data_IF_894100820714
#
_entry.id   IF_894100820714
#
_cell.length_a   1.000
_cell.length_b   1.000
_cell.length_c   1.000
_cell.angle_alpha   90.00
_cell.angle_beta   90.00
_cell.angle_gamma   90.00
#
_symmetry.space_group_name_H-M   'P 1'
#
loop_
_entity.id
_entity.type
_entity.pdbx_description
1 polymer ?
#
# COMPACT_ATOMS: atom_id res chain seq x y z
N UNK A 1 -23.38 10.02 -13.72
CA UNK A 1 -23.61 10.77 -12.62
C UNK A 1 -22.09 10.56 -12.76
N UNK A 2 -21.41 12.20 -12.84
CA UNK A 2 -20.71 12.36 -13.60
C UNK A 2 -19.32 12.89 -12.51
N UNK A 3 -18.53 12.12 -12.17
CA UNK A 3 -17.73 12.46 -10.99
C UNK A 3 -16.27 13.19 -11.73
N UNK A 4 -16.34 14.33 -11.43
CA UNK A 4 -15.24 15.32 -11.88
C UNK A 4 -13.89 14.56 -11.62
N UNK A 5 -13.61 13.76 -12.20
CA UNK A 5 -12.16 12.92 -11.78
C UNK A 5 -10.91 14.16 -11.99
N UNK A 6 -11.18 15.35 -12.55
CA UNK A 6 -9.59 16.06 -12.60
C UNK A 6 -9.32 16.93 -11.19
N UNK A 7 -10.21 16.77 -10.01
CA UNK A 7 -9.57 17.62 -8.64
C UNK A 7 -9.17 16.36 -7.77
N UNK A 8 -8.80 14.98 -8.38
CA UNK A 8 -7.96 13.83 -7.56
C UNK A 8 -6.84 13.60 -7.70
N UNK A 9 -6.24 14.18 -9.23
CA UNK A 9 -4.84 14.19 -9.68
C UNK A 9 -4.10 14.78 -9.33
N UNK A 10 -4.62 16.09 -8.56
CA UNK A 10 -3.81 17.51 -8.43
C UNK A 10 -3.34 16.88 -6.81
N UNK A 11 -3.75 16.27 -6.16
CA UNK A 11 -3.66 16.10 -4.45
C UNK A 11 -2.06 15.20 -4.58
N UNK A 12 -2.36 13.82 -5.31
CA UNK A 12 -0.75 12.92 -5.23
C UNK A 12 0.27 12.85 -5.79
N UNK A 13 0.10 13.93 -7.36
CA UNK A 13 1.53 14.40 -7.86
C UNK A 13 1.12 16.06 -8.20
N UNK A 14 2.53 16.60 -7.72
CA UNK A 14 2.45 18.30 -7.33
C UNK A 14 2.17 18.79 -8.66
N UNK A 15 1.56 18.58 -9.77
CA UNK A 15 1.08 19.05 -10.88
C UNK A 15 0.09 19.73 -10.45
N UNK A 16 0.48 21.43 -10.60
CA UNK A 16 -0.29 22.73 -10.73
C UNK A 16 -0.96 22.71 -11.98
N UNK A 17 -2.17 22.10 -12.26
CA UNK A 17 -2.98 22.71 -13.39
C UNK A 17 -3.82 24.01 -12.99
N UNK A 18 -3.07 24.76 -14.20
CA UNK A 18 -3.73 26.62 -13.95
C UNK A 18 -5.17 26.41 -14.63
N UNK A 19 -5.95 26.71 -13.24
CA UNK A 19 -7.41 27.07 -13.69
C UNK A 19 -7.58 28.15 -14.58
N UNK A 20 -8.15 27.59 -16.06
CA UNK A 20 -8.51 28.01 -16.79
C UNK A 20 -10.52 29.24 -16.65
N UNK A 21 -10.40 29.86 -16.34
CA UNK A 21 -11.61 30.86 -15.80
C UNK A 21 -12.55 31.09 -17.20
N UNK A 22 -13.74 29.92 -17.28
CA UNK A 22 -14.27 30.58 -18.08
C UNK A 22 -15.09 31.58 -17.44
N UNK A 23 -14.64 32.95 -18.19
CA UNK A 23 -15.79 34.12 -17.97
C UNK A 23 -17.00 33.52 -19.31
N UNK A 24 -18.12 33.89 -18.42
CA UNK A 24 -19.55 33.75 -18.72
C UNK A 24 -19.66 34.96 -19.69
N UNK A 25 -19.64 34.99 -21.37
CA UNK A 25 -19.80 36.30 -21.96
C UNK A 25 -21.80 36.93 -22.26
N UNK A 26 -22.16 37.25 -21.49
CA UNK A 26 -23.65 37.38 -21.62
C UNK A 26 -23.70 37.82 -23.41
N UNK A 27 -24.49 36.99 -23.49
CA UNK A 27 -25.27 37.01 -24.86
C UNK A 27 -25.97 38.94 -25.35
N UNK A 28 -25.58 39.81 -26.64
CA UNK A 28 -26.55 40.53 -26.77
C UNK A 28 -27.39 40.06 -27.82
N UNK A 29 -28.08 39.96 -28.55
CA UNK A 29 -28.79 40.39 -29.66
C UNK A 29 -29.34 40.78 -30.65
N UNK A 30 -27.98 41.20 -31.66
CA UNK A 30 -28.65 41.92 -32.86
C UNK A 30 -27.56 41.19 -34.11
N UNK A 31 -28.58 40.56 -35.20
CA UNK A 31 -28.17 40.90 -36.54
C UNK A 31 -26.79 40.31 -37.15
N UNK A 32 -27.15 39.19 -37.93
CA UNK A 32 -26.51 39.27 -39.42
C UNK A 32 -25.38 38.33 -39.96
N UNK A 33 -25.46 37.90 -41.31
CA UNK A 33 -25.36 36.38 -41.80
C UNK A 33 -24.06 36.53 -42.65
N UNK A 34 -23.75 35.21 -42.92
CA UNK A 34 -22.97 35.02 -44.08
C UNK A 34 -21.69 34.45 -43.89
N UNK A 35 -21.03 32.79 -43.72
CA UNK A 35 -20.69 32.27 -43.83
C UNK A 35 -19.27 32.78 -44.83
N UNK A 36 -18.04 31.45 -44.33
CA UNK A 36 -17.38 30.78 -45.12
C UNK A 36 -16.23 29.89 -44.18
N UNK A 37 -16.04 28.98 -43.67
CA UNK A 37 -15.13 27.60 -44.22
C UNK A 37 -14.21 27.40 -42.66
N UNK A 38 -14.48 26.08 -42.29
CA UNK A 38 -14.10 25.08 -41.06
C UNK A 38 -13.92 25.63 -39.40
N UNK A 39 -14.55 24.80 -38.82
CA UNK A 39 -14.29 23.49 -38.64
C UNK A 39 -15.59 23.33 -37.99
N UNK A 40 -16.50 22.28 -38.55
CA UNK A 40 -17.37 21.43 -37.32
C UNK A 40 -16.62 20.42 -36.65
N UNK A 41 -16.80 20.88 -35.18
CA UNK A 41 -16.03 20.02 -34.14
C UNK A 41 -16.50 18.89 -33.85
N UNK A 42 -16.62 18.07 -34.90
CA UNK A 42 -17.16 16.59 -35.14
C UNK A 42 -15.97 16.48 -33.92
N UNK A 43 -16.25 16.29 -32.29
CA UNK A 43 -15.35 15.59 -31.73
C UNK A 43 -16.26 13.94 -31.47
N UNK A 44 -15.79 13.46 -32.63
CA UNK A 44 -16.44 11.76 -32.32
C UNK A 44 -15.99 11.31 -30.82
N UNK A 45 -17.40 11.49 -29.85
CA UNK A 45 -17.80 11.21 -28.64
C UNK A 45 -16.59 9.26 -28.53
N UNK A 46 -16.52 8.63 -29.71
CA UNK A 46 -15.73 7.29 -29.60
C UNK A 46 -14.25 7.35 -29.60
N UNK A 47 -13.56 8.08 -29.78
CA UNK A 47 -11.97 8.44 -29.75
C UNK A 47 -11.66 8.76 -28.36
N UNK A 48 -10.72 7.93 -27.94
CA UNK A 48 -9.77 8.09 -26.90
C UNK A 48 -9.23 9.40 -26.46
N UNK A 49 -8.98 10.48 -25.61
CA UNK A 49 -8.65 10.97 -25.45
C UNK A 49 -7.28 11.20 -25.24
N UNK A 50 -6.11 12.07 -24.98
CA UNK A 50 -5.13 12.38 -24.04
C UNK A 50 -5.23 12.18 -22.99
N UNK A 51 -5.95 12.87 -22.36
CA UNK A 51 -6.11 12.72 -20.48
C UNK A 51 -6.97 11.45 -20.55
N UNK A 52 -7.87 10.56 -21.16
CA UNK A 52 -7.82 9.42 -20.67
C UNK A 52 -6.80 8.00 -20.70
N UNK A 53 -5.94 8.69 -21.65
CA UNK A 53 -4.52 7.62 -21.90
C UNK A 53 -3.27 7.71 -20.49
N UNK A 54 -3.06 9.37 -19.72
CA UNK A 54 -2.88 9.36 -18.52
C UNK A 54 -3.51 8.99 -17.19
N UNK A 55 -4.63 8.76 -17.40
CA UNK A 55 -5.24 7.82 -16.62
C UNK A 55 -4.99 6.50 -16.66
N UNK A 56 -4.72 6.14 -17.88
CA UNK A 56 -4.55 4.68 -18.05
C UNK A 56 -2.83 4.67 -17.65
N UNK A 57 -2.28 5.41 -18.31
CA UNK A 57 -0.64 5.16 -17.71
C UNK A 57 -0.28 5.49 -16.01
N UNK A 58 -0.97 6.34 -15.69
CA UNK A 58 -0.76 6.40 -14.02
C UNK A 58 -1.93 4.97 -13.22
N UNK A 59 -2.28 4.09 -13.68
CA UNK A 59 -2.77 3.29 -13.21
C UNK A 59 -1.45 1.81 -13.96
N UNK A 60 -1.47 1.96 -14.89
CA UNK A 60 -0.74 0.99 -15.25
C UNK A 60 0.73 1.08 -15.34
N UNK A 61 1.60 1.75 -14.12
CA UNK A 61 3.04 2.19 -13.71
C UNK A 61 2.54 1.52 -12.57
N UNK A 62 1.61 0.81 -11.47
CA UNK A 62 1.56 0.77 -10.57
C UNK A 62 1.60 -0.62 -10.32
N UNK A 63 2.66 -1.38 -9.61
CA UNK A 63 3.29 -2.53 -9.63
C UNK A 63 3.63 -2.99 -8.48
N UNK A 64 3.82 -4.50 -8.26
CA UNK A 64 4.15 -5.11 -7.02
C UNK A 64 3.12 -5.62 -6.44
N UNK A 65 3.19 -6.25 -5.02
CA UNK A 65 2.23 -6.45 -3.93
C UNK A 65 0.65 -6.08 -3.98
N UNK A 66 -0.85 -6.30 -4.64
CA UNK A 66 -1.92 -5.71 -4.67
C UNK A 66 -2.12 -5.18 -5.79
N UNK A 67 -1.42 -5.26 -6.67
CA UNK A 67 -1.57 -4.73 -8.22
C UNK A 67 -1.70 -6.07 -9.14
N UNK A 68 -2.24 -5.71 -9.99
CA UNK A 68 -2.44 -6.79 -10.86
C UNK A 68 -2.00 -7.37 -11.71
N UNK A 69 -1.02 -8.48 -11.97
CA UNK A 69 0.12 -9.34 -12.10
C UNK A 69 0.28 -8.87 -13.45
N UNK A 70 1.79 -8.68 -14.01
CA UNK A 70 2.27 -8.42 -15.41
C UNK A 70 1.37 -9.00 -16.45
N UNK A 71 1.43 -10.46 -15.94
CA UNK A 71 0.48 -11.30 -17.00
C UNK A 71 -0.53 -11.91 -16.83
N UNK A 72 -1.47 -11.13 -15.91
CA UNK A 72 -2.74 -10.39 -15.73
C UNK A 72 -3.09 -10.25 -17.53
N UNK A 73 -4.25 -11.01 -17.95
CA UNK A 73 -5.42 -10.68 -18.65
C UNK A 73 -5.70 -9.25 -19.33
N UNK A 74 -5.97 -8.77 -17.51
CA UNK A 74 -6.81 -7.51 -17.73
C UNK A 74 -6.01 -6.41 -17.93
N UNK A 75 -4.71 -6.37 -17.23
CA UNK A 75 -3.69 -5.79 -17.56
C UNK A 75 -2.87 -5.62 -18.45
N UNK A 76 -2.81 -6.90 -19.45
CA UNK A 76 -2.39 -6.97 -20.93
C UNK A 76 -3.25 -6.14 -21.87
N UNK A 77 -4.85 -6.38 -21.46
CA UNK A 77 -6.04 -5.93 -22.49
C UNK A 77 -6.17 -4.39 -22.29
N UNK A 78 -6.08 -3.93 -21.12
CA UNK A 78 -5.61 -2.58 -20.46
C UNK A 78 -4.56 -1.96 -21.41
N UNK A 79 -3.53 -2.86 -21.55
CA UNK A 79 -2.26 -2.18 -22.00
C UNK A 79 -2.18 -2.07 -23.44
N UNK A 80 -2.72 -3.37 -24.21
CA UNK A 80 -2.78 -3.39 -25.71
C UNK A 80 -3.74 -2.21 -25.89
N UNK A 81 -4.42 -1.17 -25.52
CA UNK A 81 -5.55 -0.09 -25.70
C UNK A 81 -4.90 0.95 -25.49
N UNK A 82 -3.59 0.88 -24.41
CA UNK A 82 -3.00 2.26 -24.13
C UNK A 82 -1.54 2.06 -25.56
N UNK A 83 -1.43 1.44 -25.95
CA UNK A 83 -0.07 1.09 -27.04
C UNK A 83 -0.59 1.67 -28.32
N UNK A 84 -1.74 1.19 -28.84
CA UNK A 84 -2.77 1.28 -29.79
C UNK A 84 -4.00 2.18 -30.35
N UNK A 85 -3.86 3.35 -29.40
CA UNK A 85 -5.34 3.77 -28.53
C UNK A 85 -6.37 4.42 -30.33
N UNK A 86 -5.53 4.30 -31.26
CA UNK A 86 -6.23 4.65 -32.51
C UNK A 86 -7.18 3.41 -33.22
N UNK A 87 -6.87 2.18 -32.52
CA UNK A 87 -7.43 0.82 -32.85
C UNK A 87 -8.47 0.64 -32.13
N UNK A 88 -8.95 1.27 -30.71
CA UNK A 88 -9.72 1.68 -30.05
C UNK A 88 -10.24 2.34 -29.83
N UNK A 89 -12.06 2.32 -29.25
CA UNK A 89 -13.21 3.25 -28.78
C UNK A 89 -13.19 3.69 -27.37
N UNK A 90 -13.57 4.76 -27.06
CA UNK A 90 -13.43 4.97 -25.43
C UNK A 90 -14.58 4.28 -25.01
N UNK A 91 -15.23 3.29 -25.19
CA UNK A 91 -16.26 2.03 -24.98
C UNK A 91 -15.19 1.05 -24.40
N UNK A 92 -14.48 0.85 -25.08
CA UNK A 92 -13.69 -0.68 -24.83
C UNK A 92 -12.72 0.04 -24.14
N UNK A 93 -12.08 1.31 -24.01
CA UNK A 93 -10.73 1.54 -22.87
C UNK A 93 -12.11 1.37 -21.02
N UNK A 94 -12.90 2.27 -21.57
CA UNK A 94 -13.35 2.10 -20.11
C UNK A 94 -14.32 0.89 -19.74
N UNK A 95 -14.64 0.08 -20.35
CA UNK A 95 -14.41 -1.34 -20.17
C UNK A 95 -13.16 -2.30 -19.64
N UNK A 96 -12.48 -2.21 -20.26
CA UNK A 96 -10.74 -2.73 -20.11
C UNK A 96 -10.53 -2.06 -18.64
N UNK A 97 -10.52 -0.59 -18.34
CA UNK A 97 -10.25 -0.17 -17.13
C UNK A 97 -10.88 -0.64 -15.99
N UNK A 98 -12.06 -1.03 -16.24
CA UNK A 98 -12.88 -1.01 -15.14
C UNK A 98 -12.77 -2.65 -14.74
N UNK A 99 -12.38 -3.55 -15.97
CA UNK A 99 -12.09 -4.96 -15.81
C UNK A 99 -10.36 -4.90 -14.75
N UNK A 100 -9.61 -4.02 -15.39
CA UNK A 100 -7.97 -4.23 -14.92
C UNK A 100 -8.41 -3.41 -13.42
N UNK A 101 -9.48 -2.47 -12.88
CA UNK A 101 -9.68 -1.89 -11.19
C UNK A 101 -9.92 -3.42 -10.84
N UNK A 102 -10.72 -3.87 -11.12
CA UNK A 102 -11.78 -5.30 -10.64
C UNK A 102 -10.94 -6.68 -10.33
N UNK A 103 -10.06 -6.55 -11.19
CA UNK A 103 -8.84 -7.75 -11.42
C UNK A 103 -8.16 -8.08 -10.41
N UNK A 104 -8.85 -9.39 -9.78
CA UNK A 104 -8.29 -9.94 -8.22
C UNK A 104 -7.36 -10.98 -8.61
N UNK A 105 -6.28 -11.55 -9.72
CA UNK A 105 -5.22 -11.75 -10.14
C UNK A 105 -4.00 -10.81 -10.16
N UNK A 106 -3.94 -10.55 -8.92
CA UNK A 106 -3.17 -9.29 -8.01
C UNK A 106 -1.45 -10.35 -7.52
N UNK A 107 -0.79 -9.86 -7.41
CA UNK A 107 0.73 -9.82 -6.97
C UNK A 107 0.27 -10.03 -5.48
N UNK A 108 1.08 -11.34 -5.36
CA UNK A 108 1.06 -11.54 -3.37
C UNK A 108 1.86 -11.55 -3.13
N UNK A 109 2.37 -11.31 -1.62
CA UNK A 109 3.69 -11.62 -0.99
C UNK A 109 4.70 -12.87 -1.44
N UNK A 110 5.98 -12.92 -1.56
CA UNK A 110 6.58 -13.42 -1.90
C UNK A 110 6.95 -14.96 -0.51
N UNK A 111 7.20 -16.13 -0.61
CA UNK A 111 7.69 -16.74 0.71
C UNK A 111 9.54 -16.11 0.87
N UNK A 112 9.46 -15.98 2.23
CA UNK A 112 10.90 -14.82 2.90
C UNK A 112 11.50 -13.72 2.62
N UNK A 113 10.33 -13.40 1.56
CA UNK A 113 10.29 -11.78 1.71
C UNK A 113 10.17 -10.89 2.43
N UNK A 114 10.73 -9.81 3.38
CA UNK A 114 9.98 -8.69 4.45
C UNK A 114 9.05 -7.66 3.80
N UNK A 115 7.87 -7.70 4.44
CA UNK A 115 6.87 -6.77 4.62
C UNK A 115 6.67 -5.85 5.24
N UNK A 116 5.94 -4.44 5.07
CA UNK A 116 5.20 -3.66 6.37
C UNK A 116 4.02 -3.97 6.00
N UNK A 117 3.50 -3.52 6.82
CA UNK A 117 1.75 -3.69 6.63
C UNK A 117 1.21 -2.50 7.23
N UNK A 118 0.59 -2.12 6.69
CA UNK A 118 0.04 -0.67 6.56
C UNK A 118 -1.58 0.07 6.20
N UNK A 119 -2.13 0.22 7.22
CA UNK A 119 -3.38 0.83 7.25
C UNK A 119 -3.78 2.44 6.96
N UNK A 120 -4.91 2.18 5.97
CA UNK A 120 -5.43 3.46 5.22
C UNK A 120 -6.47 4.54 5.70
N UNK A 121 -6.51 4.90 6.53
CA UNK A 121 -7.90 5.86 7.47
C UNK A 121 -8.52 6.80 6.44
N UNK A 122 -9.80 6.73 5.85
CA UNK A 122 -10.59 7.53 5.11
C UNK A 122 -9.86 8.63 4.45
N UNK A 123 -9.66 9.67 5.01
CA UNK A 123 -8.29 10.60 5.17
C UNK A 123 -7.34 10.34 4.17
N UNK A 124 -6.48 8.92 3.88
CA UNK A 124 -5.31 8.47 3.72
C UNK A 124 -4.18 8.47 4.53
N UNK A 125 -4.06 9.27 5.78
CA UNK A 125 -3.45 9.17 6.42
C UNK A 125 -2.98 7.47 6.82
N UNK A 126 -1.34 7.10 6.87
CA UNK A 126 -1.41 6.29 7.08
C UNK A 126 -0.95 5.44 8.72
N UNK A 127 -1.45 4.32 8.80
CA UNK A 127 -0.67 3.86 10.24
C UNK A 127 -0.51 2.22 10.00
N UNK A 128 1.36 2.61 10.31
CA UNK A 128 1.77 0.97 10.05
C UNK A 128 1.70 0.05 11.28
N UNK A 129 1.51 -1.17 10.60
CA UNK A 129 1.40 -2.18 12.07
C UNK A 129 3.10 -2.00 12.58
N UNK A 130 2.93 -1.97 13.95
CA UNK A 130 4.40 -2.11 14.49
C UNK A 130 3.88 -3.55 15.70
N UNK A 131 5.38 -4.26 16.27
CA UNK A 131 5.19 -5.54 16.73
C UNK A 131 6.64 -5.03 17.86
N UNK A 132 6.12 -4.63 19.34
CA UNK A 132 6.92 -3.93 20.53
C UNK A 132 6.44 -4.50 21.70
N UNK A 133 7.11 -5.46 22.76
CA UNK A 133 6.67 -5.89 23.98
C UNK A 133 5.78 -6.55 23.60
N UNK A 134 6.22 -7.69 23.17
CA UNK A 134 4.94 -8.82 22.66
C UNK A 134 3.55 -9.10 22.10
N UNK A 135 2.99 -7.61 21.61
CA UNK A 135 2.16 -6.85 21.07
C UNK A 135 2.13 -6.25 20.00
N UNK A 136 0.74 -6.47 19.23
CA UNK A 136 0.37 -5.70 18.43
C UNK A 136 0.18 -4.29 18.40
N UNK A 137 1.04 -3.22 17.51
CA UNK A 137 -0.03 -2.06 17.81
C UNK A 137 0.10 -1.27 16.12
N UNK A 138 -0.23 -0.09 16.31
CA UNK A 138 -0.29 0.69 15.23
C UNK A 138 0.50 1.69 15.18
N UNK A 139 0.80 2.70 14.13
CA UNK A 139 1.40 3.88 14.41
C UNK A 139 1.38 5.26 13.20
N UNK A 140 0.59 6.19 13.35
CA UNK A 140 0.76 6.94 12.38
C UNK A 140 2.47 6.79 12.03
N UNK A 141 1.97 6.93 10.36
CA UNK A 141 3.59 6.73 9.59
C UNK A 141 3.58 7.86 8.53
N UNK A 142 4.42 8.76 8.82
CA UNK A 142 4.82 9.58 7.70
C UNK A 142 5.78 9.56 6.44
N UNK A 143 5.21 9.85 5.37
CA UNK A 143 5.59 9.57 3.98
C UNK A 143 7.14 9.80 4.01
N UNK A 144 8.28 9.13 3.50
CA UNK A 144 9.34 9.12 3.43
C UNK A 144 10.10 8.85 5.04
N UNK A 145 9.52 8.29 5.70
CA UNK A 145 10.06 7.44 7.34
C UNK A 145 10.46 6.18 6.77
N UNK A 146 11.21 5.78 7.33
CA UNK A 146 12.25 4.01 7.15
C UNK A 146 11.44 3.42 8.51
N UNK A 147 10.54 2.66 7.95
CA UNK A 147 10.29 1.25 8.65
C UNK A 147 11.46 1.04 9.85
N UNK A 148 10.79 0.63 11.13
CA UNK A 148 12.03 0.09 11.71
C UNK A 148 11.81 -1.55 11.52
N UNK A 149 12.87 -2.66 12.10
CA UNK A 149 12.89 -3.71 12.30
C UNK A 149 11.20 -4.71 12.95
N UNK A 150 11.14 -3.66 13.97
CA UNK A 150 9.95 -4.33 14.40
C UNK A 150 8.34 -4.13 13.57
N UNK A 151 8.39 -3.28 12.95
CA UNK A 151 7.42 -3.43 11.69
C UNK A 151 7.73 -3.93 10.49
N UNK A 152 8.57 -4.95 10.58
CA UNK A 152 9.01 -5.54 9.12
C UNK A 152 8.83 -6.90 9.35
N UNK A 153 7.81 -7.36 8.61
CA UNK A 153 7.48 -9.22 8.77
C UNK A 153 7.87 -9.86 7.66
N UNK A 154 8.32 -11.19 7.87
CA UNK A 154 8.89 -12.22 7.00
C UNK A 154 7.78 -12.89 6.55
N UNK A 155 7.21 -12.69 5.13
CA UNK A 155 6.56 -13.91 4.78
C UNK A 155 6.44 -15.00 4.33
N UNK A 156 5.56 -15.78 4.99
CA UNK A 156 5.51 -17.09 4.39
C UNK A 156 4.13 -17.88 3.47
N UNK A 157 4.60 -17.93 2.24
CA UNK A 157 3.43 -18.28 1.81
C UNK A 157 2.90 -19.95 1.67
N UNK A 158 1.68 -20.12 1.88
CA UNK A 158 1.05 -21.40 2.14
C UNK A 158 0.71 -21.82 0.57
N UNK A 159 0.50 -23.21 1.01
CA UNK A 159 0.33 -24.05 -0.56
C UNK A 159 -1.25 -23.81 -0.48
N UNK A 160 -2.77 -23.57 0.49
CA UNK A 160 -3.50 -22.79 -0.13
C UNK A 160 -3.74 -21.54 -0.85
N UNK A 161 -2.75 -20.43 -0.67
CA UNK A 161 -2.58 -19.38 -1.40
C UNK A 161 -2.86 -18.14 0.34
N UNK A 162 -3.25 -18.53 1.57
CA UNK A 162 -2.53 -17.75 2.31
C UNK A 162 -1.55 -17.73 2.54
N UNK A 163 -1.59 -16.17 3.56
CA UNK A 163 0.21 -16.04 3.59
C UNK A 163 -0.16 -15.45 5.25
N UNK A 164 1.44 -16.14 5.87
CA UNK A 164 1.48 -16.00 7.48
C UNK A 164 2.86 -15.27 7.48
N UNK A 165 2.63 -14.08 8.48
CA UNK A 165 3.70 -13.00 8.78
C UNK A 165 4.82 -13.46 9.69
N UNK A 166 5.79 -13.52 9.82
CA UNK A 166 6.96 -13.54 11.26
C UNK A 166 7.12 -12.21 11.10
N UNK A 167 7.07 -12.19 12.94
CA UNK A 167 8.09 -11.14 13.68
C UNK A 167 9.59 -11.40 13.54
N UNK A 168 9.87 -10.44 14.08
CA UNK A 168 11.91 -10.10 14.36
C UNK A 168 12.17 -11.54 15.01
N UNK A 169 11.47 -11.68 16.23
CA UNK A 169 11.99 -12.65 17.81
C UNK A 169 10.97 -13.83 17.02
N UNK A 170 10.34 -14.56 15.72
CA UNK A 170 10.00 -15.62 15.33
C UNK A 170 8.39 -15.97 15.82
N UNK A 171 7.83 -14.93 16.57
CA UNK A 171 6.45 -15.35 16.41
C UNK A 171 5.39 -15.04 15.21
N UNK A 172 4.25 -15.47 15.40
CA UNK A 172 3.57 -15.67 14.12
C UNK A 172 2.15 -14.37 14.49
N UNK A 173 2.15 -13.54 13.24
CA UNK A 173 0.92 -13.08 13.31
C UNK A 173 -0.35 -13.42 13.37
N UNK A 174 -1.30 -13.19 14.28
CA UNK A 174 -2.73 -13.95 14.40
C UNK A 174 -3.48 -12.53 14.22
N UNK A 175 -4.78 -12.74 14.18
CA UNK A 175 -6.08 -11.49 14.26
C UNK A 175 -5.56 -10.90 15.57
N UNK A 176 -5.46 -9.53 15.09
CA UNK A 176 -5.25 -8.50 16.22
C UNK A 176 -6.31 -8.14 16.99
N UNK A 177 -6.40 -8.95 18.50
CA UNK A 177 -7.96 -8.92 19.45
C UNK A 177 -7.25 -7.69 20.09
N UNK A 178 -8.21 -6.64 20.18
CA UNK A 178 -8.30 -5.95 21.44
C UNK A 178 -8.54 -6.63 23.04
N UNK A 179 -7.81 -6.53 23.60
CA UNK A 179 -7.28 -7.12 25.47
C UNK A 179 -8.12 -6.33 26.33
N UNK A 180 -8.92 -6.57 27.30
CA UNK A 180 -8.70 -8.30 26.88
C UNK A 180 -9.87 -8.56 26.31
N UNK A 181 -9.93 -9.55 25.58
CA UNK A 181 -10.75 -10.38 24.83
C UNK A 181 -12.27 -10.80 25.49
N UNK A 182 -13.12 -10.87 24.75
CA UNK A 182 -14.08 -10.92 25.08
C UNK A 182 -14.74 -12.13 25.80
N UNK A 183 -15.47 -12.63 26.84
CA UNK A 183 -15.64 -14.24 27.55
C UNK A 183 -16.07 -15.37 26.65
N UNK A 184 -16.67 -14.76 25.72
CA UNK A 184 -17.18 -15.76 24.26
C UNK A 184 -16.11 -16.89 24.11
N UNK A 185 -15.17 -15.89 23.98
CA UNK A 185 -14.29 -16.71 22.65
C UNK A 185 -12.55 -17.19 23.19
N UNK A 186 -12.59 -18.16 22.57
CA UNK A 186 -11.54 -18.80 23.31
C UNK A 186 -10.35 -18.91 21.89
N UNK A 187 -9.09 -19.47 21.88
CA UNK A 187 -8.07 -20.06 20.84
C UNK A 187 -8.09 -19.09 19.59
N UNK A 188 -7.76 -17.89 20.42
CA UNK A 188 -7.67 -16.53 19.50
C UNK A 188 -5.90 -16.23 20.04
N UNK A 189 -5.34 -15.19 19.02
CA UNK A 189 -3.61 -15.22 19.15
C UNK A 189 -3.99 -13.97 20.29
N UNK A 190 -3.35 -14.02 21.60
CA UNK A 190 -3.30 -12.74 22.31
C UNK A 190 -2.78 -11.61 22.19
N UNK A 191 -3.21 -10.71 22.09
CA UNK A 191 -2.38 -9.25 21.63
C UNK A 191 -1.78 -9.32 19.98
N UNK A 192 -2.34 -10.24 19.20
CA UNK A 192 -2.03 -10.46 17.85
C UNK A 192 -1.14 -11.44 17.27
N UNK A 193 -0.93 -12.10 18.27
CA UNK A 193 0.80 -13.03 17.92
C UNK A 193 0.39 -14.36 18.68
N UNK A 194 1.34 -15.57 18.26
CA UNK A 194 1.52 -16.27 18.55
C UNK A 194 2.80 -17.28 18.78
N UNK A 195 3.46 -17.48 19.54
CA UNK A 195 4.55 -18.12 20.14
C UNK A 195 5.17 -19.36 18.90
N UNK A 196 3.86 -20.48 18.77
CA UNK A 196 4.10 -21.38 18.10
C UNK A 196 3.35 -21.09 16.78
N UNK A 197 3.57 -21.94 15.38
CA UNK A 197 2.71 -21.91 14.36
C UNK A 197 1.43 -23.16 14.19
N UNK A 198 0.21 -21.98 14.02
CA UNK A 198 -0.97 -22.57 13.96
C UNK A 198 -1.29 -22.01 12.50
N UNK A 199 -1.74 -23.19 11.42
CA UNK A 199 -2.37 -22.43 10.29
C UNK A 199 -3.72 -22.24 10.02
N UNK A 200 -4.67 -22.26 11.53
CA UNK A 200 -5.63 -21.87 11.61
C UNK A 200 -5.86 -20.86 12.16
N UNK A 201 -4.74 -20.20 12.60
CA UNK A 201 -4.87 -18.79 13.91
C UNK A 201 -3.95 -18.09 12.79
N UNK A 202 -2.56 -18.65 12.12
CA UNK A 202 -1.67 -17.66 11.55
C UNK A 202 -1.94 -17.65 10.20
N UNK A 203 -2.59 -18.15 9.28
CA UNK A 203 -2.38 -18.37 8.11
C UNK A 203 -3.07 -17.35 7.64
N UNK A 204 -3.00 -15.93 7.32
CA UNK A 204 -4.09 -14.79 6.57
C UNK A 204 -4.53 -15.20 5.67
N UNK A 205 -5.62 -14.45 5.05
CA UNK A 205 -6.19 -14.60 3.53
C UNK A 205 -6.11 -13.08 3.46
N UNK A 206 -5.71 -12.84 2.44
CA UNK A 206 -5.48 -11.68 1.52
C UNK A 206 -6.28 -11.47 0.42
N UNK A 207 -7.35 -10.90 0.87
CA UNK A 207 -8.39 -10.34 -0.48
C UNK A 207 -8.50 -8.78 -0.78
N UNK A 208 -8.14 -9.18 -2.08
CA UNK A 208 -8.17 -7.99 -2.71
C UNK A 208 -9.16 -6.99 -2.24
N UNK A 209 -8.72 -5.58 -2.41
CA UNK A 209 -9.59 -4.13 -1.58
C UNK A 209 -10.80 -3.97 -2.82
N UNK A 210 -11.75 -4.11 -2.81
CA UNK A 210 -13.29 -3.43 -3.55
C UNK A 210 -14.16 -3.11 -2.99
N UNK A 211 -15.27 -3.03 -3.26
CA UNK A 211 -16.58 -2.86 -2.79
C UNK A 211 -17.15 -3.51 -1.81
N UNK A 212 -18.17 -3.03 -0.83
CA UNK A 212 -18.47 -3.56 0.45
C UNK A 212 -19.76 -2.35 0.88
N UNK A 213 -20.49 -3.68 1.86
CA UNK A 213 -21.67 -2.55 2.41
C UNK A 213 -20.87 -1.78 3.56
N UNK A 214 -20.00 -1.70 3.76
CA UNK A 214 -19.47 -0.46 4.51
C UNK A 214 -17.97 -0.13 4.34
N UNK A 215 -18.28 0.08 3.00
CA UNK A 215 -17.07 0.28 2.38
C UNK A 215 -17.37 2.06 1.28
N UNK A 216 -16.51 2.78 1.56
CA UNK A 216 -17.23 3.97 0.81
C UNK A 216 -16.41 3.65 -0.40
N UNK A 217 -16.36 3.52 -1.80
CA UNK A 217 -15.95 3.21 -2.57
C UNK A 217 -15.42 4.23 -3.72
N UNK A 218 -16.47 5.93 -3.11
CA UNK A 218 -16.51 6.70 -4.27
C UNK A 218 -15.16 7.58 -4.70
N UNK A 219 -13.90 6.93 -4.26
CA UNK A 219 -12.91 7.16 -5.10
C UNK A 219 -11.80 5.76 -4.85
N UNK A 220 -12.17 4.80 -6.29
CA UNK A 220 -11.39 3.54 -6.29
C UNK A 220 -9.99 3.17 -5.92
N UNK A 221 -9.31 4.67 -6.27
CA UNK A 221 -7.98 4.70 -5.68
C UNK A 221 -7.54 4.41 -4.75
N UNK A 222 -8.45 4.94 -3.40
CA UNK A 222 -7.98 4.54 -1.95
C UNK A 222 -8.16 2.99 -2.04
N UNK A 223 -8.71 2.40 -2.72
CA UNK A 223 -8.65 0.89 -2.42
C UNK A 223 -7.96 -0.14 -3.54
N UNK A 224 -7.55 0.70 -5.00
CA UNK A 224 -6.61 0.37 -5.87
C UNK A 224 -5.51 -0.10 -5.18
N UNK A 225 -4.70 -1.42 -5.24
CA UNK A 225 -3.35 -2.32 -4.69
C UNK A 225 -3.36 -2.44 -3.20
N UNK A 226 -4.51 -2.47 -3.15
CA UNK A 226 -4.74 -2.52 -1.00
C UNK A 226 -5.69 -4.42 -0.94
N UNK A 227 -5.63 -4.62 -0.01
CA UNK A 227 -6.01 -5.81 0.44
C UNK A 227 -7.06 -5.45 1.93
N UNK A 228 -7.89 -6.69 2.38
CA UNK A 228 -8.22 -6.98 3.57
C UNK A 228 -7.93 -8.02 3.68
N UNK A 229 -7.66 -8.05 5.17
CA UNK A 229 -7.00 -9.42 5.82
C UNK A 229 -8.06 -9.85 6.52
N UNK A 230 -8.39 -11.28 5.95
CA UNK A 230 -9.37 -11.83 6.79
C UNK A 230 -8.59 -12.92 7.86
N UNK A 231 -8.70 -13.41 8.89
CA UNK A 231 -8.14 -14.32 9.47
C UNK A 231 -9.14 -14.65 10.62
N UNK A 232 -9.19 -15.98 11.57
CA UNK A 232 -9.13 -16.78 12.48
C UNK A 232 -9.60 -15.57 13.73
N UNK A 233 -10.12 -15.10 14.07
CA UNK A 233 -10.64 -14.20 15.78
C UNK A 233 -10.37 -15.26 16.43
N UNK A 234 -11.23 -16.29 16.80
CA UNK A 234 -10.88 -17.28 18.03
C UNK A 234 -11.94 -18.47 17.92
N UNK A 235 -12.49 -19.05 18.57
CA UNK A 235 -13.47 -19.72 18.58
C UNK A 235 -14.39 -19.73 19.69
N UNK A 236 -15.61 -19.77 19.33
CA UNK A 236 -16.73 -19.72 20.38
C UNK A 236 -16.65 -20.87 21.38
N UNK A 237 -17.07 -20.39 23.16
CA UNK A 237 -16.85 -21.30 23.79
C UNK A 237 -17.62 -22.22 24.11
N UNK A 238 -19.03 -21.49 23.18
CA UNK A 238 -20.45 -22.44 23.81
C UNK A 238 -20.92 -23.46 22.79
N UNK A 239 -20.56 -23.20 21.74
CA UNK A 239 -20.74 -24.42 20.39
C UNK A 239 -19.17 -25.04 19.86
N UNK A 240 -18.18 -24.34 20.03
CA UNK A 240 -16.85 -25.02 19.60
C UNK A 240 -16.63 -24.22 18.03
N UNK A 241 -17.44 -23.43 18.07
CA UNK A 241 -17.44 -22.91 15.85
C UNK A 241 -16.56 -21.94 15.90
N UNK A 242 -15.69 -21.86 14.84
CA UNK A 242 -14.86 -21.04 14.46
C UNK A 242 -15.40 -19.46 13.91
N UNK A 243 -14.72 -18.63 14.52
CA UNK A 243 -15.42 -16.98 14.07
C UNK A 243 -14.18 -16.69 13.42
N UNK A 244 -14.47 -16.26 11.64
CA UNK A 244 -13.51 -15.24 11.25
C UNK A 244 -13.70 -13.90 11.30
N UNK A 245 -12.91 -13.31 11.26
CA UNK A 245 -13.25 -11.58 11.18
C UNK A 245 -12.08 -10.93 9.88
N UNK A 246 -12.68 -10.18 9.59
CA UNK A 246 -12.00 -8.91 8.93
C UNK A 246 -10.62 -7.81 10.04
N UNK A 247 -9.81 -7.96 9.67
CA UNK A 247 -8.62 -6.68 10.54
C UNK A 247 -9.26 -5.97 10.50
N UNK A 248 -9.26 -4.69 11.47
CA UNK A 248 -10.09 -3.58 11.50
C UNK A 248 -9.69 -2.50 12.17
N UNK A 249 -9.12 -1.37 11.80
CA UNK A 249 -8.52 -0.53 12.66
C UNK A 249 -9.83 0.78 12.94
N UNK A 250 -9.96 0.94 14.23
CA UNK A 250 -10.48 2.13 15.05
C UNK A 250 -9.75 3.31 14.73
N UNK A 251 -9.54 4.16 13.50
CA UNK A 251 -8.20 5.21 13.54
C UNK A 251 -8.28 6.41 14.72
N UNK A 252 -9.72 6.97 14.66
CA UNK A 252 -9.59 8.04 15.68
C UNK A 252 -8.88 7.33 17.18
N UNK A 253 -8.88 6.49 17.55
CA UNK A 253 -8.43 6.04 18.78
C UNK A 253 -7.50 4.95 18.72
N UNK A 254 -7.15 4.52 17.47
CA UNK A 254 -5.38 3.84 16.77
C UNK A 254 -5.89 2.26 17.52
N UNK A 255 -7.06 2.06 17.59
CA UNK A 255 -7.11 0.43 18.60
C UNK A 255 -8.06 -0.65 17.35
N UNK A 256 -7.46 -1.73 17.46
CA UNK A 256 -8.18 -2.56 16.91
C UNK A 256 -9.08 -3.07 17.04
N UNK A 257 -10.19 -3.52 16.15
CA UNK A 257 -11.77 -3.53 16.33
C UNK A 257 -11.70 -5.14 15.53
N UNK A 258 -13.16 -5.83 15.43
CA UNK A 258 -13.86 -7.15 14.53
C UNK A 258 -15.17 -6.74 13.95
N UNK A 259 -15.45 -7.16 12.77
CA UNK A 259 -16.23 -7.57 11.85
C UNK A 259 -15.86 -8.36 11.05
N UNK A 260 -17.00 -9.24 10.92
CA UNK A 260 -17.87 -10.10 9.94
C UNK A 260 -17.46 -9.42 8.52
N UNK A 261 -17.45 -8.38 8.24
CA UNK A 261 -17.41 -7.36 6.89
C UNK A 261 -16.27 -6.28 6.89
N UNK A 262 -15.53 -6.25 5.36
CA UNK A 262 -14.44 -5.03 5.62
C UNK A 262 -14.92 -3.46 5.85
N UNK A 263 -14.84 -2.35 6.75
CA UNK A 263 -15.06 -1.04 6.63
C UNK A 263 -14.30 -0.61 6.23
N UNK A 264 -15.04 0.69 4.92
CA UNK A 264 -14.06 1.96 5.44
C UNK A 264 -14.84 3.67 4.96
N UNK A 265 -14.83 3.90 6.32
CA UNK A 265 -15.44 4.90 6.76
C UNK A 265 -14.53 5.67 6.69
N UNK A 266 -15.06 7.07 7.63
CA UNK A 266 -14.66 7.80 8.42
C UNK A 266 -13.82 7.80 10.23
N UNK A 267 -14.50 6.12 10.51
CA UNK A 267 -14.12 5.79 11.69
C UNK A 267 -12.97 4.41 11.96
N UNK A 268 -13.80 3.82 10.67
CA UNK A 268 -13.17 2.34 10.51
C UNK A 268 -12.25 2.06 9.48
N UNK A 269 -11.32 1.25 8.97
CA UNK A 269 -10.66 1.06 8.19
C UNK A 269 -10.21 -0.05 8.00
N UNK A 270 -10.50 -1.27 7.47
CA UNK A 270 -9.99 -2.20 6.71
C UNK A 270 -8.72 -2.34 5.47
N UNK A 271 -8.55 -1.03 5.17
CA UNK A 271 -7.98 -1.39 3.99
C UNK A 271 -6.44 -1.54 4.23
N UNK A 272 -6.00 -1.67 3.92
CA UNK A 272 -4.49 -2.21 4.21
C UNK A 272 -3.63 -2.35 2.93
N UNK A 273 -2.25 -1.77 2.99
CA UNK A 273 -1.11 -1.57 2.28
C UNK A 273 -0.43 -2.72 2.41
N UNK A 274 0.04 -3.55 1.66
CA UNK A 274 1.82 -4.45 1.59
C UNK A 274 2.42 -4.14 1.06
N UNK A 275 3.54 -3.83 1.47
CA UNK A 275 4.52 -3.19 0.95
C UNK A 275 5.92 -3.80 0.92
N UNK A 276 6.80 -4.46 0.24
CA UNK A 276 7.94 -4.93 -0.14
C UNK A 276 8.81 -3.95 0.78
N UNK A 277 9.45 -4.68 2.49
CA UNK A 277 10.94 -3.92 2.47
C UNK A 277 11.86 -3.94 1.51
N UNK A 278 11.80 -2.88 0.76
CA UNK A 278 13.18 -2.72 0.01
C UNK A 278 14.33 -2.93 0.99
N UNK A 279 15.38 -4.09 1.23
CA UNK A 279 16.17 -3.89 2.18
C UNK A 279 17.16 -2.64 1.24
N UNK A 280 17.99 -1.78 1.44
CA UNK A 280 18.92 -1.41 1.01
C UNK A 280 19.92 -1.81 0.97
N UNK A 281 20.10 -2.88 0.34
CA UNK A 281 20.95 -4.10 0.09
C UNK A 281 22.29 -3.63 -0.07
N UNK A 282 23.30 -2.06 1.02
CA UNK A 282 24.05 -1.04 0.61
C UNK A 282 23.72 -0.24 1.36
N UNK A 283 25.24 -0.08 1.94
CA UNK A 283 25.88 1.48 2.64
C UNK A 283 24.96 2.45 1.91
N UNK A 284 23.98 3.25 2.50
CA UNK A 284 23.81 4.46 1.66
C UNK A 284 24.83 5.32 1.57
N UNK A 285 24.78 6.46 0.88
CA UNK A 285 25.86 7.34 1.36
C UNK A 285 25.17 8.18 1.29
N UNK A 286 25.57 9.12 2.37
CA UNK A 286 24.52 10.30 3.03
C UNK A 286 25.74 11.65 1.90
N UNK A 287 24.67 12.26 1.53
CA UNK A 287 25.22 13.32 0.66
C UNK A 287 25.59 14.48 1.70
N UNK A 288 24.36 14.51 3.14
CA UNK A 288 24.73 15.17 3.68
C UNK A 288 26.04 14.89 5.18
N UNK A 289 26.78 15.69 5.24
CA UNK A 289 28.21 16.23 6.13
C UNK A 289 26.87 15.64 7.56
N UNK A 290 27.10 14.42 8.11
CA UNK A 290 26.47 14.11 9.83
C UNK A 290 27.21 15.14 10.07
N UNK A 291 26.37 15.58 11.73
CA UNK A 291 27.46 15.94 12.59
C UNK A 291 28.08 15.44 12.93
N UNK A 292 29.40 15.80 13.07
CA UNK A 292 30.42 15.02 13.50
C UNK A 292 30.91 14.60 15.35
N UNK A 293 29.86 13.47 15.74
CA UNK A 293 30.18 13.51 17.41
C UNK A 293 31.38 13.24 17.23
N UNK A 294 32.27 13.67 18.69
CA UNK A 294 33.46 13.31 19.03
C UNK A 294 34.19 12.08 18.78
N UNK A 295 32.90 11.30 18.77
CA UNK A 295 33.33 9.93 19.27
C UNK A 295 33.26 9.31 17.81
N UNK A 296 34.46 8.59 17.17
CA UNK A 296 34.38 7.85 15.60
C UNK A 296 33.43 6.41 15.98
N UNK A 297 32.53 6.36 15.02
CA UNK A 297 31.58 5.44 15.07
C UNK A 297 32.22 4.35 14.41
N UNK A 298 32.91 3.04 14.60
CA UNK A 298 33.86 2.49 13.76
C UNK A 298 32.68 1.24 13.04
N UNK A 299 32.88 0.83 12.50
CA UNK A 299 32.06 -0.93 11.73
C UNK A 299 32.44 -1.13 11.08
N UNK A 300 32.59 -2.69 11.32
CA UNK A 300 33.06 -3.68 10.02
C UNK A 300 32.13 -3.18 8.55
N UNK A 301 32.65 -4.00 7.57
CA UNK A 301 31.73 -4.34 6.36
C UNK A 301 30.30 -4.81 6.54
N UNK A 302 30.43 -5.97 7.69
CA UNK A 302 29.42 -6.73 8.14
C UNK A 302 28.16 -5.89 8.89
N UNK A 303 28.64 -4.55 9.15
CA UNK A 303 27.75 -3.67 10.18
C UNK A 303 28.49 -4.37 11.68
N UNK A 304 28.95 -4.55 12.29
CA UNK A 304 29.18 -5.01 13.35
C UNK A 304 30.40 -3.92 14.06
N UNK A 305 29.92 -2.88 15.23
CA UNK A 305 30.38 -2.11 15.84
C UNK A 305 31.81 -2.58 16.30
N UNK A 306 33.08 -1.77 16.29
CA UNK A 306 34.22 -1.97 16.94
C UNK A 306 34.63 -0.63 17.49
N UNK A 307 34.89 -1.19 18.93
CA UNK A 307 35.53 -0.11 20.12
C UNK A 307 37.08 0.04 19.96
N UNK A 308 37.36 1.37 19.35
CA UNK A 308 39.12 1.58 19.44
C UNK A 308 39.12 3.29 19.97
N UNK A 309 39.97 2.94 20.47
CA UNK A 309 40.22 4.77 21.06
C UNK A 309 41.06 5.40 19.49
N UNK A 310 41.50 5.21 18.89
CA UNK A 310 42.23 5.39 17.44
C UNK A 310 42.04 4.41 16.48
N UNK A 311 41.84 5.00 15.55
CA UNK A 311 42.06 4.29 14.25
C UNK A 311 43.11 3.32 13.85
N UNK A 312 44.48 3.68 14.45
CA UNK A 312 45.43 2.26 14.30
C UNK A 312 45.57 2.36 15.33
N UNK A 313 44.57 1.69 15.51
CA UNK A 313 44.86 0.25 16.75
C UNK A 313 43.73 -0.89 16.03
N UNK A 314 43.14 -0.50 14.72
CA UNK A 314 42.14 -1.32 13.99
C UNK A 314 43.49 -2.04 12.82
N UNK A 315 43.14 -3.54 13.09
CA UNK A 315 44.07 -4.85 11.98
C UNK A 315 43.80 -3.89 10.43
N UNK A 316 44.70 -4.32 9.88
CA UNK A 316 44.69 -4.26 8.66
C UNK A 316 43.45 -4.67 7.32
N UNK A 317 42.44 -3.69 6.87
CA UNK A 317 41.43 -4.47 6.82
C UNK A 317 40.69 -2.81 6.55
N UNK A 318 39.00 -3.17 5.61
CA UNK A 318 38.53 -2.21 5.21
C UNK A 318 37.23 -1.97 6.29
N UNK A 319 36.93 -1.05 6.65
CA UNK A 319 35.99 -0.54 7.66
C UNK A 319 35.20 0.80 7.02
N UNK A 320 34.13 0.98 8.39
CA UNK A 320 32.73 2.04 8.05
C UNK A 320 33.46 2.97 9.41
N UNK A 321 33.79 4.30 8.99
CA UNK A 321 34.16 5.14 9.84
C UNK A 321 33.56 6.37 9.57
N UNK A 322 32.52 6.58 10.21
CA UNK A 322 31.47 7.77 10.68
C UNK A 322 30.87 8.02 9.38
N UNK A 323 30.24 6.84 8.55
CA UNK A 323 29.29 6.56 7.46
C UNK A 323 30.54 6.02 6.15
N UNK A 324 31.95 6.38 6.24
CA UNK A 324 32.59 6.39 5.11
C UNK A 324 33.69 5.29 5.28
N UNK A 325 33.59 4.93 4.08
CA UNK A 325 34.92 3.29 3.83
C UNK A 325 36.10 4.10 3.66
N UNK A 326 36.91 3.42 4.74
CA UNK A 326 38.21 3.56 5.20
C UNK A 326 39.30 2.16 5.05
N UNK A 327 40.33 2.27 4.52
CA UNK A 327 40.93 1.36 3.98
C UNK A 327 42.62 1.44 5.18
N UNK A 328 42.45 0.65 6.22
CA UNK A 328 43.10 0.97 7.23
C UNK A 328 44.53 0.03 6.37
N UNK A 329 45.66 0.48 6.38
CA UNK A 329 46.91 -0.29 5.88
C UNK A 329 48.09 -0.40 6.94
#
# INVERSE_FOLDING_TARGET
MTIKWNAVFAADNGMSIRQITNREVKSNPANNAYDVVATRSTTNNNEITPIELEIVKSLLIREGVGYPKQTSEKRIALKKIYDAPKEHTMKELLKARQEYIDDTDVEKPEHGKRYTIKFYNYDQHTFLLDYSDGKLSTREFKSREVPNESACFTAHVLNNGKVAFQTVDKKWLGFPIKMPAPDWLTGYAPYGVTDTWDEAINGLELQKAGKGNHVNSENFLNLFGKFYIKSKRGTRINNNEEVQGFWVLKTSDNTFDAAGEPYYDKTFSSVIQIEQVKVPTGIQQIDTAAKRTSENKIYTLSGQRIFVKKLSELPRGIYIVNGKKLLVQ
#
